data_IF_083510762557
#
_entry.id   IF_083510762557
#
_cell.length_a   1.000
_cell.length_b   1.000
_cell.length_c   1.000
_cell.angle_alpha   90.00
_cell.angle_beta   90.00
_cell.angle_gamma   90.00
#
_symmetry.space_group_name_H-M   'P 1'
#
loop_
_entity.id
_entity.type
_entity.pdbx_description
1 polymer ?
#
# COMPACT_ATOMS: atom_id res chain seq x y z
N UNK A 1 14.80 53.81 -4.52
CA UNK A 1 14.72 52.15 -3.29
C UNK A 1 13.57 51.69 -4.05
N UNK A 2 13.92 51.11 -4.95
CA UNK A 2 12.61 50.46 -5.21
C UNK A 2 12.48 48.64 -4.84
N UNK A 3 11.78 48.33 -4.35
CA UNK A 3 11.62 47.08 -2.82
C UNK A 3 11.08 46.36 -3.89
N UNK A 4 11.90 45.45 -4.18
CA UNK A 4 11.15 44.00 -5.29
C UNK A 4 10.82 43.31 -4.05
N UNK A 5 8.97 43.12 -4.22
CA UNK A 5 8.62 41.99 -3.46
C UNK A 5 8.67 41.02 -4.18
N UNK A 6 9.44 40.11 -3.31
CA UNK A 6 9.79 38.48 -3.79
C UNK A 6 8.81 37.73 -3.47
N UNK A 7 7.30 37.22 -4.05
CA UNK A 7 6.27 36.86 -4.14
C UNK A 7 6.53 35.30 -4.15
N UNK A 8 6.97 34.69 -2.58
CA UNK A 8 6.86 33.55 -2.78
C UNK A 8 5.87 32.64 -2.75
N UNK A 9 5.56 32.02 -4.57
CA UNK A 9 4.52 31.39 -4.72
C UNK A 9 4.60 29.85 -4.20
N UNK A 10 3.80 29.57 -3.20
CA UNK A 10 4.01 28.20 -2.21
C UNK A 10 2.61 27.54 -3.64
N UNK A 11 3.41 26.82 -4.32
CA UNK A 11 3.02 26.27 -4.98
C UNK A 11 1.97 24.66 -4.35
N UNK A 12 1.40 24.41 -4.08
CA UNK A 12 0.92 23.50 -2.86
C UNK A 12 1.38 22.04 -3.54
N UNK A 13 2.47 21.23 -3.18
CA UNK A 13 2.75 20.10 -3.54
C UNK A 13 1.29 19.24 -3.42
N UNK A 14 0.95 18.76 -4.59
CA UNK A 14 -0.18 17.46 -4.41
C UNK A 14 0.71 16.37 -4.67
N UNK A 15 0.57 16.33 -2.93
CA UNK A 15 1.14 14.98 -2.58
C UNK A 15 -0.28 13.65 -3.10
N UNK A 16 0.02 13.43 -4.61
CA UNK A 16 -0.64 12.27 -4.45
C UNK A 16 -0.49 11.57 -4.26
N UNK A 17 -1.26 11.02 -3.24
CA UNK A 17 -1.25 9.52 -2.43
C UNK A 17 -0.48 8.26 -4.11
N UNK A 18 -0.08 7.16 -4.25
CA UNK A 18 0.24 6.87 -4.74
C UNK A 18 -0.27 5.49 -5.29
N UNK A 19 0.11 4.96 -6.65
CA UNK A 19 -1.19 3.56 -6.83
C UNK A 19 0.04 2.23 -6.02
N UNK A 20 -0.96 1.29 -6.30
CA UNK A 20 -0.42 -0.08 -6.09
C UNK A 20 1.24 -0.78 -6.71
N UNK A 21 1.09 0.12 -7.84
CA UNK A 21 2.09 0.45 -8.91
C UNK A 21 3.15 1.04 -8.52
N UNK A 22 2.55 2.62 -8.04
CA UNK A 22 3.75 2.97 -7.44
C UNK A 22 4.42 2.73 -6.21
N UNK A 23 3.79 1.66 -5.52
CA UNK A 23 5.09 1.08 -4.35
C UNK A 23 5.32 -0.20 -4.87
N UNK A 24 5.22 -0.83 -6.06
CA UNK A 24 6.07 -2.28 -6.71
C UNK A 24 7.16 -1.71 -7.76
N UNK A 25 6.87 -0.36 -8.10
CA UNK A 25 7.93 0.29 -8.77
C UNK A 25 9.24 0.91 -7.10
N UNK A 26 8.95 1.06 -6.19
CA UNK A 26 10.08 1.03 -5.46
C UNK A 26 10.26 -0.37 -4.82
N UNK A 27 9.86 -1.49 -4.93
CA UNK A 27 10.20 -2.81 -4.10
C UNK A 27 9.70 -4.03 -5.54
N UNK A 28 10.80 -3.68 -6.28
CA UNK A 28 10.52 -4.50 -7.64
C UNK A 28 10.78 -6.28 -7.16
N UNK A 29 11.59 -6.32 -6.50
CA UNK A 29 11.80 -7.79 -6.01
C UNK A 29 10.36 -8.14 -5.38
N UNK A 30 9.78 -7.56 -4.46
CA UNK A 30 8.85 -8.05 -4.01
C UNK A 30 7.77 -8.21 -5.13
N UNK A 31 7.74 -7.60 -6.06
CA UNK A 31 6.36 -7.27 -7.49
C UNK A 31 7.06 -8.73 -8.31
N UNK A 32 8.42 -9.06 -8.62
CA UNK A 32 9.07 -10.28 -9.13
C UNK A 32 9.01 -11.26 -8.60
N UNK A 33 8.54 -11.84 -7.46
CA UNK A 33 8.25 -12.89 -6.60
C UNK A 33 6.81 -12.20 -6.52
N UNK A 34 5.95 -14.21 -7.74
CA UNK A 34 4.37 -14.09 -7.55
C UNK A 34 3.86 -14.06 -6.12
N UNK A 35 4.74 -14.56 -4.69
CA UNK A 35 3.42 -15.10 -3.53
C UNK A 35 3.91 -13.45 -2.93
N UNK A 36 5.19 -13.13 -3.19
CA UNK A 36 4.92 -11.87 -2.45
C UNK A 36 4.00 -10.84 -2.93
N UNK A 37 4.08 -10.94 -4.13
CA UNK A 37 3.12 -10.28 -5.41
C UNK A 37 1.87 -10.09 -4.86
N UNK A 38 1.55 -11.44 -4.92
CA UNK A 38 -0.26 -12.04 -4.80
C UNK A 38 -0.71 -11.67 -2.96
N UNK A 39 0.75 -11.57 -2.02
CA UNK A 39 0.27 -11.30 -0.83
C UNK A 39 0.06 -9.68 -0.24
N UNK A 40 0.80 -9.30 -0.52
CA UNK A 40 0.59 -7.51 -0.63
C UNK A 40 -0.65 -6.93 -1.38
N UNK A 41 -1.18 -7.35 -2.68
CA UNK A 41 -2.36 -7.29 -3.24
C UNK A 41 -3.64 -7.67 -2.67
N UNK A 42 -3.15 -9.26 -1.55
CA UNK A 42 -4.78 -9.62 -1.11
C UNK A 42 -4.25 -8.72 0.67
N UNK A 43 -3.63 -8.72 1.11
CA UNK A 43 -3.49 -7.73 2.64
C UNK A 43 -3.94 -6.70 2.32
N UNK A 44 -3.28 -5.74 1.42
CA UNK A 44 -4.00 -4.74 0.95
C UNK A 44 -5.45 -4.37 0.51
N UNK A 45 -5.86 -5.34 -0.10
CA UNK A 45 -7.28 -5.10 -0.18
C UNK A 45 -8.28 -5.36 1.62
N UNK A 46 -7.25 -6.30 2.25
CA UNK A 46 -7.89 -6.68 3.58
C UNK A 46 -7.93 -5.19 4.19
N UNK A 47 -6.43 -4.51 3.93
CA UNK A 47 -6.38 -3.19 4.80
C UNK A 47 -7.38 -1.87 4.20
N UNK A 48 -8.28 -1.78 3.20
CA UNK A 48 -9.16 -1.05 2.70
C UNK A 48 -10.62 -1.32 3.69
N UNK A 49 -10.85 -2.52 4.37
CA UNK A 49 -12.10 -2.92 5.16
C UNK A 49 -12.36 -2.14 5.69
N UNK A 50 -11.86 -1.31 7.02
CA UNK A 50 -12.32 -0.17 7.68
C UNK A 50 -12.83 1.17 7.10
N UNK A 51 -11.76 1.63 5.94
CA UNK A 51 -12.18 2.31 4.84
C UNK A 51 -13.34 2.46 4.03
N UNK A 52 -13.61 1.23 3.52
CA UNK A 52 -14.64 0.67 3.35
C UNK A 52 -16.18 1.41 3.94
N UNK A 53 -16.16 0.46 4.87
CA UNK A 53 -16.95 0.65 5.57
C UNK A 53 -17.61 2.44 6.15
N UNK A 54 -16.52 3.48 5.76
CA UNK A 54 -16.55 5.06 6.85
C UNK A 54 -17.20 5.41 5.21
N UNK A 55 -16.72 5.08 4.07
CA UNK A 55 -16.26 5.70 2.83
C UNK A 55 -17.84 5.42 1.59
N UNK A 56 -18.21 4.30 2.12
CA UNK A 56 -19.06 3.45 1.43
C UNK A 56 -20.55 4.42 1.51
N UNK A 57 -21.14 5.34 0.15
CA UNK A 57 -22.13 5.60 0.22
C UNK A 57 -23.68 4.82 0.17
N UNK A 58 -24.50 5.04 0.36
CA UNK A 58 -26.22 4.38 0.41
C UNK A 58 -25.76 4.18 -1.95
N UNK A 59 -26.45 3.00 -1.89
CA UNK A 59 -26.26 2.33 -3.08
C UNK A 59 -25.06 1.97 -4.16
N UNK A 60 -23.78 2.34 -3.41
CA UNK A 60 -22.43 1.75 -3.89
C UNK A 60 -22.07 0.06 -3.00
N UNK A 61 -21.60 -0.92 -4.14
CA UNK A 61 -21.02 -1.95 -3.55
C UNK A 61 -19.77 -1.89 -2.74
N UNK A 62 -19.46 -2.42 -1.65
CA UNK A 62 -18.23 -2.49 -1.19
C UNK A 62 -17.08 -2.91 -2.24
N UNK A 63 -16.87 -3.76 -2.31
CA UNK A 63 -15.83 -3.80 -3.94
C UNK A 63 -15.77 -2.71 -5.18
N UNK A 64 -16.54 -1.74 -5.03
CA UNK A 64 -16.40 -0.64 -6.03
C UNK A 64 -15.53 0.18 -4.91
N UNK A 65 -15.91 0.77 -3.93
CA UNK A 65 -15.18 1.64 -2.81
C UNK A 65 -14.02 0.84 -2.70
N UNK A 66 -13.67 -0.12 -2.19
CA UNK A 66 -12.42 -0.73 -2.34
C UNK A 66 -11.18 -1.15 -3.56
N UNK A 67 -11.94 -0.82 -4.44
CA UNK A 67 -11.32 -0.73 -5.91
C UNK A 67 -10.80 0.78 -6.62
N UNK A 68 -11.66 1.61 -5.70
CA UNK A 68 -11.64 2.58 -5.79
C UNK A 68 -10.75 3.42 -4.86
N UNK A 69 -10.74 3.23 -3.71
CA UNK A 69 -9.76 3.57 -2.53
C UNK A 69 -8.39 2.98 -3.11
N UNK A 70 -8.38 1.31 -3.48
CA UNK A 70 -6.92 1.23 -3.89
C UNK A 70 -6.41 1.62 -5.45
N UNK A 71 -7.14 2.54 -5.85
CA UNK A 71 -6.77 3.27 -7.01
C UNK A 71 -6.11 4.54 -6.50
N UNK A 72 -6.86 4.98 -5.51
CA UNK A 72 -6.10 6.32 -5.46
C UNK A 72 -5.23 6.29 -4.05
N UNK A 73 -5.55 5.33 -2.84
CA UNK A 73 -4.35 5.54 -2.19
C UNK A 73 -3.79 3.93 -2.28
N UNK A 74 -3.74 3.83 -3.00
CA UNK A 74 -3.11 1.79 -3.32
C UNK A 74 -1.72 1.89 -2.39
N UNK A 75 -0.99 2.66 -2.89
CA UNK A 75 0.76 3.09 -2.25
C UNK A 75 0.59 2.55 -0.57
N UNK A 76 -0.31 3.24 -0.34
CA UNK A 76 0.07 3.32 1.64
C UNK A 76 -0.90 2.27 1.93
N UNK A 77 -1.78 1.24 1.15
CA UNK A 77 -2.66 0.25 1.55
C UNK A 77 -1.51 -1.29 1.03
N UNK A 78 -0.12 -0.37 0.33
CA UNK A 78 0.55 -1.82 0.61
C UNK A 78 1.59 -1.27 1.49
N UNK A 79 1.81 0.09 1.72
CA UNK A 79 2.92 -0.30 2.76
C UNK A 79 1.96 -0.96 4.13
N UNK A 80 0.55 -0.66 4.38
CA UNK A 80 0.10 -1.01 5.50
C UNK A 80 0.39 -3.18 5.34
N UNK A 81 -0.03 -3.33 4.32
CA UNK A 81 -0.11 -4.57 3.69
C UNK A 81 1.45 -5.65 4.08
N UNK A 82 2.65 -4.32 3.74
CA UNK A 82 3.96 -5.14 3.73
C UNK A 82 4.16 -5.33 5.57
N UNK A 83 4.00 -4.13 6.31
CA UNK A 83 3.65 -4.44 7.99
C UNK A 83 3.59 -5.72 8.57
N UNK A 84 2.05 -5.84 7.60
CA UNK A 84 1.02 -7.18 8.05
C UNK A 84 1.79 -8.31 7.76
N UNK A 85 2.41 -8.17 6.82
CA UNK A 85 3.37 -9.68 6.14
C UNK A 85 4.43 -10.05 7.22
N UNK A 86 5.05 -8.24 7.18
CA UNK A 86 6.35 -8.96 7.84
C UNK A 86 6.00 -9.48 9.52
N UNK A 87 5.30 -8.71 10.33
CA UNK A 87 4.87 -9.60 11.47
C UNK A 87 4.32 -11.00 11.69
N UNK A 88 3.67 -11.10 10.73
CA UNK A 88 3.09 -12.50 10.27
C UNK A 88 4.36 -13.52 10.04
N UNK A 89 5.80 -12.90 8.82
CA UNK A 89 6.77 -13.66 9.41
C UNK A 89 7.61 -13.82 10.35
N UNK A 90 7.79 -12.81 11.26
CA UNK A 90 8.61 -12.34 12.26
C UNK A 90 7.67 -13.91 13.49
N UNK A 91 6.34 -13.44 13.43
CA UNK A 91 5.71 -14.92 14.33
C UNK A 91 5.71 -16.19 13.98
N UNK A 92 6.01 -16.12 12.65
CA UNK A 92 6.36 -17.71 12.32
C UNK A 92 4.89 -18.04 11.54
N UNK A 93 3.97 -17.31 11.63
CA UNK A 93 2.03 -17.47 10.80
C UNK A 93 1.99 -17.63 9.42
N UNK A 94 3.30 -17.07 8.71
CA UNK A 94 3.33 -16.19 7.94
C UNK A 94 3.06 -17.03 6.20
N UNK A 95 3.13 -18.74 6.80
CA UNK A 95 2.96 -19.86 5.91
C UNK A 95 1.22 -20.23 5.95
N UNK A 96 0.13 -20.09 7.67
CA UNK A 96 -0.83 -20.20 7.29
C UNK A 96 -1.96 -19.38 7.23
N UNK A 97 -1.52 -17.87 7.36
CA UNK A 97 -2.31 -16.40 7.12
C UNK A 97 -2.52 -16.42 5.83
N UNK A 98 -1.09 -16.83 4.76
CA UNK A 98 -0.60 -15.52 3.64
C UNK A 98 0.15 -16.54 2.74
N UNK A 99 0.52 -17.72 3.13
CA UNK A 99 0.81 -18.85 2.15
C UNK A 99 2.21 -18.36 1.71
N UNK A 100 2.93 -17.53 2.61
CA UNK A 100 4.07 -17.54 1.99
C UNK A 100 5.34 -18.30 3.09
N UNK A 101 6.64 -18.82 2.21
CA UNK A 101 7.23 -19.63 2.73
C UNK A 101 8.66 -18.83 3.16
N UNK A 102 9.31 -19.60 4.08
CA UNK A 102 11.06 -19.24 4.31
C UNK A 102 11.89 -17.97 3.74
N UNK A 103 11.44 -18.39 2.11
CA UNK A 103 12.54 -17.48 1.32
C UNK A 103 11.53 -16.45 1.03
N UNK A 104 10.11 -16.18 0.88
CA UNK A 104 9.39 -15.22 0.60
C UNK A 104 9.64 -14.20 2.15
N UNK A 105 9.20 -14.75 3.35
CA UNK A 105 9.76 -14.31 4.39
C UNK A 105 10.94 -13.35 4.17
N UNK A 106 11.96 -14.11 3.54
CA UNK A 106 13.53 -13.44 4.06
C UNK A 106 13.24 -12.22 3.16
N UNK A 107 12.80 -11.98 2.03
CA UNK A 107 12.17 -11.19 0.88
C UNK A 107 11.30 -10.44 1.75
N UNK A 108 10.53 -10.70 2.11
CA UNK A 108 9.11 -9.42 3.03
C UNK A 108 10.44 -9.01 3.91
N UNK A 109 11.34 -9.43 5.07
CA UNK A 109 11.97 -8.79 5.56
C UNK A 109 12.73 -7.90 5.94
N UNK A 110 13.56 -8.28 4.37
CA UNK A 110 14.49 -7.52 3.75
C UNK A 110 13.63 -6.35 2.81
N UNK A 111 12.71 -6.07 2.57
CA UNK A 111 12.38 -4.97 1.75
C UNK A 111 11.34 -4.36 3.16
N UNK A 112 10.89 -4.32 4.06
CA UNK A 112 10.45 -3.88 5.35
C UNK A 112 11.20 -2.83 5.73
N UNK A 113 13.01 -2.94 5.59
CA UNK A 113 13.73 -1.94 5.83
C UNK A 113 13.88 -0.98 5.42
#
# INVERSE_FOLDING_TARGET
>A
MKKYLLALLLCPIVVSAGTLEDFFTQHPDLYNNIHTRNAIKSTARVATIDDVSLQKKDGEMSGQVMTRLLKEDGDSYAQIALRILENQCEQGVAMEASQLKDDDCKLILRESK
#
